data_IF_712243648144
#
_entry.id   IF_712243648144
#
_cell.length_a   1.000
_cell.length_b   1.000
_cell.length_c   1.000
_cell.angle_alpha   90.00
_cell.angle_beta   90.00
_cell.angle_gamma   90.00
#
_symmetry.space_group_name_H-M   'P 1'
#
loop_
_entity.id
_entity.type
_entity.pdbx_description
1 polymer ?
#
# COMPACT_ATOMS: atom_id res chain seq x y z
N UNK A 1 29.14 -32.66 62.87
CA UNK A 1 27.85 -31.55 61.76
C UNK A 1 28.58 -31.20 60.59
N UNK A 2 27.85 -31.93 59.59
CA UNK A 2 28.94 -31.91 58.08
C UNK A 2 27.81 -30.15 57.39
N UNK A 3 28.81 -29.12 56.92
CA UNK A 3 28.29 -28.38 56.70
C UNK A 3 27.72 -28.98 55.16
N UNK A 4 26.85 -28.71 54.50
CA UNK A 4 26.31 -28.90 53.25
C UNK A 4 26.35 -27.55 51.83
N UNK A 5 27.56 -27.23 51.77
CA UNK A 5 27.73 -26.15 50.90
C UNK A 5 27.01 -26.27 49.78
N UNK A 6 25.93 -25.04 49.44
CA UNK A 6 24.73 -25.29 48.34
C UNK A 6 25.78 -24.30 47.09
N UNK A 7 25.64 -25.12 46.33
CA UNK A 7 26.53 -23.90 44.94
C UNK A 7 25.36 -23.50 44.42
N UNK A 8 24.74 -22.56 44.35
CA UNK A 8 23.80 -21.98 43.06
C UNK A 8 24.50 -21.40 42.23
N UNK A 9 23.98 -21.79 41.29
CA UNK A 9 24.18 -21.81 39.96
C UNK A 9 23.28 -20.64 39.21
N UNK A 10 23.84 -19.49 38.50
CA UNK A 10 23.41 -18.20 38.25
C UNK A 10 22.89 -18.65 36.98
N UNK A 11 21.87 -19.08 36.24
CA UNK A 11 22.15 -19.17 34.81
C UNK A 11 22.07 -17.57 34.18
N UNK A 12 22.63 -16.82 33.87
CA UNK A 12 22.43 -15.85 33.20
C UNK A 12 21.83 -15.98 31.57
N UNK A 13 20.32 -15.83 31.25
CA UNK A 13 19.79 -16.14 30.02
C UNK A 13 20.73 -14.81 29.29
N UNK A 14 21.25 -15.00 28.53
CA UNK A 14 21.65 -13.61 26.91
C UNK A 14 20.40 -14.08 26.87
N UNK A 15 19.37 -13.22 26.49
CA UNK A 15 18.24 -12.62 25.67
C UNK A 15 19.23 -11.98 24.31
N UNK A 16 19.77 -12.67 23.35
CA UNK A 16 20.20 -12.11 22.30
C UNK A 16 19.14 -12.01 21.57
N UNK A 17 18.34 -10.13 21.58
CA UNK A 17 17.25 -10.11 20.74
C UNK A 17 18.31 -9.76 19.12
N UNK A 18 17.62 -10.66 18.65
CA UNK A 18 18.26 -10.98 17.18
C UNK A 18 17.47 -9.33 16.53
N UNK A 19 18.01 -8.06 16.36
CA UNK A 19 17.27 -7.34 15.59
C UNK A 19 17.53 -7.81 13.75
N UNK A 20 16.71 -7.99 13.39
CA UNK A 20 16.55 -8.34 12.46
C UNK A 20 16.30 -6.99 11.64
N UNK A 21 17.05 -7.07 10.28
CA UNK A 21 16.97 -6.11 9.26
C UNK A 21 16.34 -5.98 8.84
N UNK A 22 15.10 -4.82 8.72
CA UNK A 22 14.18 -4.50 8.42
C UNK A 22 13.82 -4.29 6.69
N UNK A 23 14.86 -4.04 6.45
CA UNK A 23 14.97 -4.42 4.84
C UNK A 23 15.26 -5.29 4.26
N UNK A 24 15.62 -6.43 4.81
CA UNK A 24 15.78 -7.93 4.51
C UNK A 24 14.28 -8.62 4.84
N UNK A 25 13.86 -8.67 5.67
CA UNK A 25 12.63 -8.41 6.15
C UNK A 25 11.44 -8.24 5.03
N UNK A 26 11.53 -7.02 4.63
CA UNK A 26 10.26 -6.80 4.03
C UNK A 26 10.66 -7.28 2.52
N UNK A 27 11.87 -7.42 2.02
CA UNK A 27 12.15 -7.97 0.80
C UNK A 27 11.88 -9.71 1.25
N UNK A 28 12.06 -10.27 1.69
CA UNK A 28 12.09 -11.92 1.79
C UNK A 28 10.49 -11.75 1.61
N UNK A 29 9.12 -11.14 2.65
CA UNK A 29 8.08 -10.94 2.48
C UNK A 29 7.59 -10.70 0.91
N UNK A 30 8.04 -9.75 0.01
CA UNK A 30 7.20 -9.44 -1.39
C UNK A 30 7.91 -10.26 -1.82
N UNK A 31 9.15 -11.30 -1.69
CA UNK A 31 9.43 -12.16 -2.55
C UNK A 31 8.52 -13.45 -2.19
N UNK A 32 8.19 -13.63 -1.36
CA UNK A 32 7.24 -14.93 -1.28
C UNK A 32 5.82 -14.73 -2.21
N UNK A 33 5.33 -13.63 -2.46
CA UNK A 33 4.63 -12.95 -3.24
C UNK A 33 3.15 -13.81 -2.77
N UNK A 34 2.33 -13.11 -3.29
CA UNK A 34 0.85 -13.53 -2.10
C UNK A 34 0.26 -12.73 -1.21
N UNK A 35 0.44 -10.86 -1.64
CA UNK A 35 0.62 -9.95 -0.86
C UNK A 35 -0.36 -9.10 -1.84
N UNK A 36 -1.19 -8.41 -0.88
CA UNK A 36 -1.67 -7.01 -1.07
C UNK A 36 -1.66 -5.56 -0.53
N UNK A 37 -0.81 -5.11 -1.83
CA UNK A 37 -0.19 -3.76 -1.79
C UNK A 37 -1.12 -2.27 -1.94
N UNK A 38 -1.55 -2.13 -0.88
CA UNK A 38 -2.94 -0.89 -1.35
C UNK A 38 -1.38 0.28 -1.23
N UNK A 39 -1.08 1.23 -2.09
CA UNK A 39 -0.84 2.95 -2.62
C UNK A 39 -1.90 3.63 -2.40
N UNK A 40 -1.67 4.59 -1.27
CA UNK A 40 -2.77 5.61 -1.29
C UNK A 40 -1.56 6.61 -2.59
N UNK A 41 -2.25 7.29 -3.51
CA UNK A 41 -2.04 8.22 -4.69
C UNK A 41 -1.12 8.73 -4.27
N UNK A 42 0.04 9.57 -4.93
CA UNK A 42 0.96 10.33 -4.69
C UNK A 42 0.29 11.66 -4.24
N UNK A 43 1.34 12.70 -3.45
CA UNK A 43 0.48 14.54 -3.50
C UNK A 43 -0.10 14.78 -4.10
N UNK A 44 -1.53 15.38 -3.66
CA UNK A 44 -2.20 15.96 -5.08
C UNK A 44 -2.82 17.43 -4.11
N UNK A 45 -2.37 18.54 -4.26
CA UNK A 45 -2.68 19.39 -3.58
C UNK A 45 -3.92 20.10 -3.35
N UNK A 46 -5.12 20.23 -2.18
CA UNK A 46 -6.38 20.19 -2.36
C UNK A 46 -7.42 19.24 -1.53
N UNK A 47 -8.34 19.53 -1.23
CA UNK A 47 -9.43 18.51 -1.36
C UNK A 47 -10.29 18.05 -2.47
N UNK A 48 -10.51 17.20 -2.55
CA UNK A 48 -11.57 16.79 -3.54
C UNK A 48 -11.63 17.08 -5.08
N UNK A 49 -12.55 16.72 -5.60
CA UNK A 49 -12.14 17.46 -7.44
C UNK A 49 -13.02 18.18 -7.49
N UNK A 50 -12.42 19.10 -8.22
CA UNK A 50 -13.34 20.66 -9.08
C UNK A 50 -14.93 19.94 -9.56
N UNK A 51 -15.83 21.22 -9.84
CA UNK A 51 -17.45 20.60 -9.43
C UNK A 51 -17.46 20.18 -11.17
N UNK A 52 -16.82 20.56 -12.11
CA UNK A 52 -16.88 20.10 -13.38
C UNK A 52 -15.93 19.10 -13.68
N UNK A 53 -15.63 18.07 -12.81
CA UNK A 53 -15.09 17.14 -12.93
C UNK A 53 -15.98 15.69 -14.06
N UNK A 54 -14.61 15.69 -14.65
CA UNK A 54 -14.81 14.59 -15.97
C UNK A 54 -13.73 13.77 -15.60
N UNK A 55 -14.10 12.45 -15.69
CA UNK A 55 -12.95 11.27 -15.59
C UNK A 55 -12.02 10.63 -16.81
N UNK A 56 -12.64 11.62 -17.94
CA UNK A 56 -11.96 11.39 -19.51
C UNK A 56 -10.99 12.25 -19.43
N UNK A 57 -11.01 13.48 -18.63
CA UNK A 57 -10.40 14.49 -18.60
C UNK A 57 -9.25 14.77 -17.08
N UNK A 58 -8.64 14.97 -17.83
CA UNK A 58 -7.24 14.99 -16.24
C UNK A 58 -7.21 16.78 -16.76
N UNK A 59 -7.35 17.70 -17.15
CA UNK A 59 -7.49 18.97 -16.90
C UNK A 59 -8.51 19.47 -15.67
N UNK A 60 -9.69 18.46 -15.94
CA UNK A 60 -10.79 18.71 -15.07
C UNK A 60 -10.33 18.27 -13.17
N UNK A 61 -9.54 17.54 -13.23
CA UNK A 61 -9.50 16.99 -12.06
C UNK A 61 -8.00 17.71 -11.00
N UNK A 62 -8.06 17.48 -10.40
CA UNK A 62 -7.30 17.72 -9.63
C UNK A 62 -5.90 16.58 -9.13
N UNK A 63 -5.19 17.54 -10.00
CA UNK A 63 -3.56 16.13 -10.30
C UNK A 63 -2.69 16.31 -9.18
N UNK A 64 -1.24 15.05 -9.50
CA UNK A 64 -0.12 15.43 -8.48
C UNK A 64 0.68 16.88 -9.15
N UNK A 65 0.96 17.22 -7.52
CA UNK A 65 2.15 18.32 -8.02
C UNK A 65 3.69 18.25 -8.38
N UNK A 66 4.21 18.61 -8.36
CA UNK A 66 6.40 18.37 -8.66
C UNK A 66 6.16 17.49 -7.55
N UNK A 67 6.20 17.55 -6.05
CA UNK A 67 5.96 17.24 -5.05
C UNK A 67 5.28 15.60 -5.04
N UNK A 68 4.42 15.58 -5.36
CA UNK A 68 3.92 13.77 -5.68
C UNK A 68 4.09 12.90 -6.62
N UNK A 69 4.97 13.90 -8.18
CA UNK A 69 5.86 13.30 -8.70
C UNK A 69 6.88 12.72 -8.54
N UNK A 70 7.73 13.28 -7.57
CA UNK A 70 8.74 13.48 -7.25
C UNK A 70 8.30 11.91 -5.71
N UNK A 71 7.62 12.01 -5.44
CA UNK A 71 7.03 11.19 -4.16
C UNK A 71 6.95 9.68 -5.13
N UNK A 72 5.43 9.77 -6.26
CA UNK A 72 5.91 8.64 -7.09
C UNK A 72 7.33 8.05 -7.23
N UNK A 73 8.12 8.95 -7.61
CA UNK A 73 9.35 8.16 -8.11
C UNK A 73 10.07 7.62 -7.00
N UNK A 74 9.67 8.59 -5.63
CA UNK A 74 10.44 7.50 -5.05
C UNK A 74 10.02 6.15 -3.98
N UNK A 75 8.40 6.03 -4.49
CA UNK A 75 8.03 4.66 -4.64
C UNK A 75 8.49 3.75 -5.41
N UNK A 76 9.00 3.81 -6.78
CA UNK A 76 9.51 3.51 -7.57
C UNK A 76 10.80 2.84 -7.01
N UNK A 77 11.66 3.45 -6.77
CA UNK A 77 13.25 3.33 -6.13
C UNK A 77 12.84 2.40 -4.69
N UNK A 78 11.59 2.27 -4.48
CA UNK A 78 11.13 1.86 -3.16
C UNK A 78 11.23 0.14 -3.45
N UNK A 79 10.56 -0.11 -4.51
CA UNK A 79 9.65 -1.52 -5.39
C UNK A 79 11.06 -1.27 -5.90
N UNK A 80 12.33 -0.95 -7.18
CA UNK A 80 13.32 -1.40 -7.62
C UNK A 80 14.42 -2.04 -7.09
N UNK A 81 14.64 -2.40 -6.13
CA UNK A 81 15.65 -3.00 -5.13
C UNK A 81 14.99 -4.35 -4.56
N UNK A 82 13.85 -4.55 -4.60
CA UNK A 82 13.14 -5.69 -4.39
C UNK A 82 12.44 -6.54 -5.71
N UNK A 83 12.72 -8.08 -5.26
CA UNK A 83 12.42 -8.86 -6.29
C UNK A 83 11.17 -9.05 -6.36
N UNK A 84 9.90 -8.57 -7.53
CA UNK A 84 8.19 -8.78 -7.21
C UNK A 84 8.29 -8.88 -8.81
N UNK A 85 8.57 -10.24 -9.01
CA UNK A 85 8.21 -11.21 -10.21
C UNK A 85 7.12 -11.44 -9.81
N UNK A 86 6.28 -11.42 -11.14
CA UNK A 86 4.69 -11.68 -11.53
C UNK A 86 3.85 -10.45 -10.98
N UNK A 87 4.34 -9.51 -10.39
CA UNK A 87 3.19 -8.40 -10.04
C UNK A 87 2.73 -7.32 -10.74
N UNK A 88 1.20 -7.53 -10.80
CA UNK A 88 0.30 -7.04 -11.14
C UNK A 88 0.21 -5.67 -10.83
N UNK A 89 -0.11 -4.55 -11.21
CA UNK A 89 0.17 -3.30 -10.96
C UNK A 89 -1.70 -2.78 -11.47
N UNK A 90 -2.62 -2.66 -10.30
CA UNK A 90 -4.32 -1.95 -10.83
C UNK A 90 -4.23 -0.63 -10.15
N UNK A 91 -4.74 0.13 -10.82
CA UNK A 91 -4.61 1.78 -10.40
C UNK A 91 -6.29 1.96 -10.32
N UNK A 92 -6.94 3.39 -10.00
CA UNK A 92 -7.68 4.20 -9.95
C UNK A 92 -8.07 4.67 -11.46
N UNK A 93 -8.65 5.32 -11.73
CA UNK A 93 -9.11 5.59 -12.91
C UNK A 93 -8.57 7.47 -13.17
N UNK A 94 -9.02 7.77 -11.95
CA UNK A 94 -8.53 9.06 -11.63
C UNK A 94 -6.80 9.53 -11.83
N UNK A 95 -6.73 10.44 -12.42
CA UNK A 95 -5.60 10.91 -13.12
C UNK A 95 -4.53 10.85 -12.14
N UNK A 96 -4.78 11.10 -10.90
CA UNK A 96 -3.31 11.30 -9.73
C UNK A 96 -3.58 10.10 -9.25
N UNK A 97 -4.18 9.36 -9.41
CA UNK A 97 -3.77 7.51 -9.41
C UNK A 97 -3.15 6.91 -10.63
N UNK A 98 -3.23 7.21 -11.96
CA UNK A 98 -2.65 6.52 -12.84
C UNK A 98 -1.48 7.19 -13.11
N UNK A 99 -1.06 8.66 -12.69
CA UNK A 99 0.17 9.09 -12.57
C UNK A 99 1.16 8.77 -11.77
N UNK A 100 0.63 8.14 -10.34
CA UNK A 100 1.01 7.71 -9.36
C UNK A 100 1.59 6.31 -9.73
N UNK A 101 0.75 5.56 -10.65
CA UNK A 101 1.19 4.32 -11.24
C UNK A 101 2.17 3.97 -12.24
N UNK A 102 1.81 5.36 -12.95
CA UNK A 102 3.07 5.33 -14.55
C UNK A 102 4.24 6.06 -13.71
N UNK A 103 4.57 6.53 -12.71
CA UNK A 103 5.45 6.86 -12.66
C UNK A 103 7.02 6.14 -11.54
N UNK A 104 5.55 5.22 -10.66
CA UNK A 104 5.90 4.45 -9.66
C UNK A 104 6.13 2.63 -10.76
N UNK A 105 5.59 2.35 -11.35
CA UNK A 105 5.45 1.22 -11.98
C UNK A 105 5.48 1.05 -13.42
N UNK A 106 5.37 2.40 -14.34
CA UNK A 106 5.69 2.45 -16.13
C UNK A 106 4.05 1.33 -16.48
N UNK A 107 3.69 0.53 -16.26
CA UNK A 107 2.73 -0.51 -16.50
C UNK A 107 1.53 -0.74 -15.53
N UNK A 108 0.79 -0.57 -15.75
CA UNK A 108 -1.00 -0.69 -15.25
C UNK A 108 -2.14 -0.77 -15.77
N UNK A 109 -3.05 -1.62 -14.97
CA UNK A 109 -4.17 -1.38 -15.81
C UNK A 109 -5.25 -0.68 -14.75
N UNK A 110 -6.12 0.37 -15.17
CA UNK A 110 -7.33 0.97 -14.55
C UNK A 110 -8.20 -0.30 -13.94
N UNK A 111 -8.95 0.06 -12.75
CA UNK A 111 -10.31 -0.55 -12.41
C UNK A 111 -11.04 0.65 -11.30
N UNK A 112 -12.44 0.04 -12.14
CA UNK A 112 -13.23 1.26 -11.26
C UNK A 112 -13.82 0.88 -10.03
N UNK A 113 -13.56 -0.08 -9.37
CA UNK A 113 -13.70 -0.64 -8.06
C UNK A 113 -12.49 0.07 -7.10
N UNK A 114 -11.92 0.61 -7.59
CA UNK A 114 -10.64 1.58 -6.89
C UNK A 114 -10.73 3.07 -7.23
N UNK A 115 -11.77 3.32 -7.96
CA UNK A 115 -12.36 4.74 -7.76
C UNK A 115 -12.46 5.39 -6.08
N UNK A 116 -12.39 6.81 -6.25
CA UNK A 116 -12.88 7.44 -5.20
C UNK A 116 -14.30 7.78 -5.22
N UNK A 117 -14.58 7.25 -3.99
CA UNK A 117 -16.35 7.90 -3.09
C UNK A 117 -16.33 8.89 -2.38
N UNK A 118 -15.13 9.22 -2.07
CA UNK A 118 -15.24 10.43 -1.31
C UNK A 118 -16.41 11.39 -1.31
N UNK A 119 -16.48 12.45 -2.16
CA UNK A 119 -17.19 12.81 -2.42
C UNK A 119 -18.82 12.63 -2.32
N UNK A 120 -19.69 13.41 -2.25
CA UNK A 120 -21.20 13.21 -2.27
C UNK A 120 -21.59 12.16 -3.48
N UNK A 121 -21.03 13.22 -4.68
CA UNK A 121 -21.19 12.75 -6.31
C UNK A 121 -20.89 11.20 -6.33
N UNK A 122 -20.65 10.58 -5.52
CA UNK A 122 -19.34 9.17 -5.77
C UNK A 122 -19.99 8.69 -4.68
N UNK A 123 -20.67 8.77 -3.63
CA UNK A 123 -20.68 8.06 -2.27
C UNK A 123 -21.48 6.92 -2.46
N UNK A 124 -22.34 6.71 -4.01
CA UNK A 124 -23.20 5.87 -3.61
C UNK A 124 -22.48 4.52 -4.30
N UNK A 125 -21.28 5.20 -5.23
CA UNK A 125 -21.26 3.68 -5.26
C UNK A 125 -19.89 2.62 -4.41
N UNK A 126 -20.05 3.29 -2.99
CA UNK A 126 -18.59 2.68 -1.93
C UNK A 126 -19.49 1.57 -1.97
N UNK A 127 -20.28 0.66 -1.33
CA UNK A 127 -20.73 -1.10 -1.52
C UNK A 127 -20.50 -2.00 -2.30
N UNK A 128 -20.75 -0.85 -3.75
CA UNK A 128 -20.43 -1.81 -5.20
C UNK A 128 -19.30 -2.12 -4.96
N UNK A 129 -18.18 -0.89 -5.29
CA UNK A 129 -16.96 -0.70 -5.33
C UNK A 129 -16.50 -1.57 -4.59
N UNK A 130 -16.50 -1.73 -3.14
CA UNK A 130 -15.71 -2.51 -2.00
C UNK A 130 -16.23 -4.00 -2.27
N UNK A 131 -17.16 -4.87 -2.56
CA UNK A 131 -18.19 -5.76 -3.35
C UNK A 131 -16.81 -6.16 -4.20
N UNK A 132 -16.79 -5.57 -5.27
CA UNK A 132 -15.84 -5.70 -6.72
C UNK A 132 -13.96 -6.48 -6.32
N UNK A 133 -14.05 -5.13 -5.34
CA UNK A 133 -12.42 -5.52 -5.16
C UNK A 133 -12.51 -6.47 -4.20
N UNK A 134 -13.39 -7.31 -3.28
CA UNK A 134 -12.93 -8.06 -2.74
C UNK A 134 -13.36 -9.48 -3.44
N UNK A 135 -14.29 -9.19 -3.86
CA UNK A 135 -14.51 -10.33 -5.34
C UNK A 135 -13.64 -10.76 -6.07
N UNK A 136 -12.98 -9.60 -6.86
CA UNK A 136 -11.67 -9.29 -7.23
C UNK A 136 -10.46 -10.40 -6.69
N UNK A 137 -10.11 -9.68 -5.39
CA UNK A 137 -9.00 -10.67 -4.62
C UNK A 137 -9.61 -12.06 -4.52
N UNK A 138 -10.90 -12.40 -3.82
CA UNK A 138 -11.07 -13.36 -3.85
C UNK A 138 -10.32 -14.55 -4.87
N UNK A 139 -10.61 -14.29 -6.12
CA UNK A 139 -10.73 -14.84 -7.10
C UNK A 139 -9.04 -14.63 -7.79
N UNK A 140 -8.29 -14.00 -7.10
CA UNK A 140 -6.63 -13.59 -7.68
C UNK A 140 -6.06 -15.21 -6.99
N UNK A 141 -5.02 -15.73 -8.09
CA UNK A 141 -4.83 -17.11 -7.66
C UNK A 141 -3.32 -17.19 -7.16
N UNK A 142 -3.30 -15.91 -6.18
CA UNK A 142 -2.08 -15.62 -4.92
C UNK A 142 -0.98 -15.82 -6.08
N UNK A 143 -0.75 -15.86 -7.35
CA UNK A 143 0.67 -16.05 -7.70
C UNK A 143 1.37 -14.54 -8.11
N UNK A 144 2.34 -14.38 -7.14
CA UNK A 144 3.36 -12.69 -7.84
C UNK A 144 2.21 -12.02 -6.34
N UNK A 145 2.46 -10.34 -6.61
CA UNK A 145 1.51 -9.82 -5.44
C UNK A 145 0.95 -8.61 -6.72
N UNK A 146 -0.38 -8.51 -5.99
CA UNK A 146 -1.18 -7.03 -6.48
C UNK A 146 -0.96 -5.94 -5.96
N UNK A 147 -0.73 -5.13 -6.32
CA UNK A 147 -0.99 -3.56 -5.92
C UNK A 147 -1.74 -2.86 -6.81
N UNK A 148 -2.54 -2.05 -5.74
CA UNK A 148 -3.55 -0.95 -5.76
C UNK A 148 -2.81 0.42 -5.77
N UNK A 149 -3.02 1.01 -6.44
CA UNK A 149 -3.05 2.59 -6.47
C UNK A 149 -4.07 3.32 -6.68
N UNK A 150 -4.47 3.57 -5.37
CA UNK A 150 -5.96 4.09 -4.88
C UNK A 150 -6.00 5.07 -4.14
N UNK A 151 -7.07 5.55 -3.45
CA UNK A 151 -6.97 6.79 -2.79
C UNK A 151 -7.96 6.13 -1.40
N UNK A 152 -7.61 7.42 -0.10
CA UNK A 152 -7.44 7.03 1.12
C UNK A 152 -8.97 6.56 1.44
N UNK A 153 -9.95 6.85 1.10
CA UNK A 153 -11.51 6.16 1.34
C UNK A 153 -11.41 4.59 1.00
N UNK A 154 -10.84 4.39 -0.38
CA UNK A 154 -10.48 2.95 -0.59
C UNK A 154 -10.42 1.76 0.54
N UNK A 155 -8.87 2.66 0.70
CA UNK A 155 -7.98 1.72 2.10
C UNK A 155 -8.54 1.88 3.19
N UNK A 156 -8.96 2.75 3.72
CA UNK A 156 -9.72 2.74 4.96
C UNK A 156 -10.77 1.77 4.87
N UNK A 157 -11.93 2.19 3.98
CA UNK A 157 -12.85 1.26 4.14
C UNK A 157 -12.28 -0.60 4.18
N UNK A 158 -11.42 -0.85 3.38
CA UNK A 158 -11.08 -1.89 3.54
C UNK A 158 -9.73 -2.52 4.49
N UNK A 159 -8.97 -1.79 5.11
CA UNK A 159 -7.91 -1.87 5.57
C UNK A 159 -8.03 -1.36 7.44
N UNK A 160 -9.41 -0.72 7.19
CA UNK A 160 -9.82 0.01 8.60
C UNK A 160 -8.79 0.93 9.13
N UNK A 161 -7.48 1.77 8.54
CA UNK A 161 -6.67 2.42 8.67
C UNK A 161 -6.86 4.18 8.11
N UNK A 162 -5.75 4.88 8.57
CA UNK A 162 -5.64 6.30 7.58
C UNK A 162 -4.36 6.14 6.96
N UNK A 163 -4.16 6.71 5.87
CA UNK A 163 -3.17 6.72 5.22
C UNK A 163 -2.66 7.98 4.61
N UNK A 164 -1.49 8.76 4.57
CA UNK A 164 -1.30 9.62 3.94
C UNK A 164 -0.53 8.96 2.80
N UNK A 165 -0.46 10.46 1.76
CA UNK A 165 -0.33 10.68 0.41
C UNK A 165 1.05 9.84 0.01
N UNK A 166 0.76 8.94 -0.80
CA UNK A 166 2.19 8.03 -1.60
C UNK A 166 2.58 6.92 -0.09
N UNK A 167 2.25 6.68 0.96
CA UNK A 167 1.89 5.67 1.63
C UNK A 167 1.38 4.49 1.07
N UNK A 168 2.44 3.79 1.55
CA UNK A 168 2.45 2.00 1.06
C UNK A 168 2.08 1.19 2.12
N UNK A 169 1.31 0.13 2.09
CA UNK A 169 0.53 -0.54 3.07
C UNK A 169 0.23 -2.29 2.50
N UNK A 170 0.87 -2.74 3.07
CA UNK A 170 1.23 -4.53 2.48
C UNK A 170 0.46 -5.45 3.78
N UNK A 171 -0.60 -6.27 3.24
CA UNK A 171 -1.50 -6.76 3.64
C UNK A 171 -1.40 -8.50 3.19
N UNK A 172 -1.77 -9.34 3.90
CA UNK A 172 -2.35 -10.65 3.69
C UNK A 172 -3.56 -10.63 2.75
N UNK A 173 -4.02 -11.64 2.35
CA UNK A 173 -5.29 -12.11 1.39
C UNK A 173 -6.59 -11.86 2.67
N UNK A 174 -6.33 -11.84 3.65
CA UNK A 174 -7.04 -12.15 4.38
C UNK A 174 -7.43 -10.23 5.18
N UNK A 175 -6.78 -9.36 4.49
CA UNK A 175 -6.33 -8.02 5.07
C UNK A 175 -5.68 -7.64 6.54
N UNK A 176 -4.86 -8.97 6.62
CA UNK A 176 -4.09 -8.25 8.02
C UNK A 176 -3.30 -7.35 7.69
N UNK A 177 -2.72 -6.52 8.32
CA UNK A 177 -1.68 -5.81 8.01
C UNK A 177 -0.79 -6.34 8.54
N UNK A 178 0.43 -6.75 7.68
CA UNK A 178 1.91 -6.76 7.65
C UNK A 178 2.93 -5.93 7.84
N UNK A 179 3.12 -4.69 7.15
CA UNK A 179 3.91 -3.69 7.53
C UNK A 179 2.98 -2.06 6.69
N UNK A 180 3.71 -1.18 7.03
CA UNK A 180 3.33 0.26 6.36
C UNK A 180 4.77 0.67 6.51
N UNK A 181 4.56 1.84 5.05
CA UNK A 181 5.53 2.09 4.66
C UNK A 181 5.47 3.79 4.45
N UNK A 182 5.59 4.80 5.37
CA UNK A 182 5.48 6.41 5.16
C UNK A 182 6.65 6.30 3.43
N UNK A 183 6.03 7.08 3.41
CA UNK A 183 6.74 7.69 1.79
C UNK A 183 7.62 9.48 2.53
N UNK A 184 8.14 9.68 3.45
CA UNK A 184 8.56 10.85 3.79
C UNK A 184 9.45 11.75 2.56
N UNK A 185 8.76 12.72 1.97
CA UNK A 185 9.62 13.24 1.25
C UNK A 185 10.68 14.00 2.43
N UNK A 186 12.02 12.77 1.38
CA UNK A 186 13.39 13.81 1.87
C UNK A 186 13.74 14.03 0.43
#
# INVERSE_FOLDING_TARGET
MKLIKIIIFLFISFNTTLVANSNDDLQNLLSEGAKLIFIRHAYAPGSGDPDNFDLSNCASQRNLSQEGVNQAKNINKFFLKKHMDNTSVLSSEWCRCKQTAKYAFKNYKTKSFLNSFFSQKFAHNKAKQIKELKEFIKKWDDKGNLIFVTHYVVISEILNLSVSSGEIVIADKDFNILTRQKNSNN
#
